data_IF_819826960784
#
_entry.id   IF_819826960784
#
_cell.length_a   1.000
_cell.length_b   1.000
_cell.length_c   1.000
_cell.angle_alpha   90.00
_cell.angle_beta   90.00
_cell.angle_gamma   90.00
#
_symmetry.space_group_name_H-M   'P 1'
#
loop_
_entity.id
_entity.type
_entity.pdbx_description
1 polymer ?
#
# COMPACT_ATOMS: atom_id res chain seq x y z
N UNK A 1 10.09 -2.42 -2.30
CA UNK A 1 9.17 -2.52 -3.53
C UNK A 1 8.16 -3.94 -3.24
N UNK A 2 7.08 -3.81 -3.42
CA UNK A 2 6.12 -4.81 -3.74
C UNK A 2 5.52 -4.58 -5.28
N UNK A 3 5.37 -6.18 -5.74
CA UNK A 3 5.76 -6.54 -6.91
C UNK A 3 4.28 -7.28 -7.53
N UNK A 4 3.30 -7.26 -6.64
CA UNK A 4 2.25 -7.81 -6.93
C UNK A 4 1.50 -7.08 -6.80
N UNK A 5 0.07 -6.66 -7.09
CA UNK A 5 -1.03 -5.56 -7.05
C UNK A 5 -2.45 -6.32 -6.71
N UNK A 6 -3.00 -5.70 -6.45
CA UNK A 6 -4.54 -6.10 -6.30
C UNK A 6 -5.20 -5.53 -7.81
N UNK A 7 -5.86 -6.29 -8.33
CA UNK A 7 -7.10 -6.03 -9.38
C UNK A 7 -7.83 -7.00 -9.27
N UNK A 8 -9.14 -6.35 -9.69
CA UNK A 8 -10.77 -7.13 -10.14
C UNK A 8 -10.73 -7.20 -11.59
N UNK A 9 -10.42 -6.24 -12.15
CA UNK A 9 -10.54 -5.99 -13.54
C UNK A 9 -9.57 -6.87 -14.68
N UNK A 10 -8.35 -7.18 -13.96
CA UNK A 10 -7.43 -8.23 -14.75
C UNK A 10 -7.77 -9.46 -14.38
N UNK A 11 -8.10 -9.93 -13.48
CA UNK A 11 -8.15 -11.34 -13.14
C UNK A 11 -8.12 -12.52 -13.60
N UNK A 12 -8.64 -12.70 -14.88
CA UNK A 12 -8.76 -13.55 -16.20
C UNK A 12 -8.11 -12.78 -17.24
N UNK A 13 -7.11 -11.79 -16.94
CA UNK A 13 -6.21 -11.47 -18.59
C UNK A 13 -4.86 -12.44 -18.00
N UNK A 14 -4.43 -13.58 -19.06
CA UNK A 14 -3.43 -13.98 -19.31
C UNK A 14 -2.60 -12.82 -18.73
N UNK A 15 -1.40 -13.78 -17.87
CA UNK A 15 0.01 -12.82 -17.24
C UNK A 15 -0.38 -11.70 -16.56
N UNK A 16 -1.82 -11.20 -15.91
CA UNK A 16 -1.70 -10.62 -14.69
C UNK A 16 -1.39 -11.58 -13.49
N UNK A 17 -0.98 -11.30 -12.75
CA UNK A 17 -0.58 -12.57 -11.07
C UNK A 17 -1.36 -10.90 -10.22
N UNK A 18 -2.40 -10.81 -9.56
CA UNK A 18 -2.68 -10.11 -8.74
C UNK A 18 -2.92 -10.71 -7.61
N UNK A 19 -2.72 -10.33 -6.46
CA UNK A 19 -3.22 -10.82 -5.34
C UNK A 19 -4.42 -10.84 -4.58
N UNK A 20 -5.49 -11.00 -2.96
CA UNK A 20 -5.94 -11.13 -2.46
C UNK A 20 -5.69 -9.14 -2.18
N UNK A 21 -7.18 -8.42 -2.13
CA UNK A 21 -7.49 -7.46 -1.77
C UNK A 21 -6.48 -7.51 0.24
N UNK A 22 -6.74 -9.20 1.12
CA UNK A 22 -6.30 -9.01 2.37
C UNK A 22 -5.18 -9.13 2.28
N UNK A 23 -4.49 -9.96 1.22
CA UNK A 23 -3.46 -10.65 0.95
C UNK A 23 -2.15 -8.92 1.38
N UNK A 24 -2.57 -7.96 0.35
CA UNK A 24 -2.09 -6.92 0.04
C UNK A 24 -2.40 -6.33 1.50
N UNK A 25 -3.05 -6.16 1.91
CA UNK A 25 -3.59 -5.57 3.51
C UNK A 25 -2.72 -6.24 4.31
N UNK A 26 -2.24 -7.55 4.43
CA UNK A 26 -1.51 -7.95 5.66
C UNK A 26 -0.11 -7.86 5.31
N UNK A 27 0.73 -8.09 3.67
CA UNK A 27 1.64 -8.08 3.85
C UNK A 27 1.83 -6.20 4.19
N UNK A 28 1.15 -5.13 3.42
CA UNK A 28 1.59 -3.59 4.34
C UNK A 28 1.74 -3.67 5.38
N UNK A 29 0.58 -4.54 6.61
CA UNK A 29 0.96 -4.20 7.99
C UNK A 29 2.05 -4.94 8.53
N UNK A 30 2.40 -5.81 7.77
CA UNK A 30 4.03 -6.69 8.21
C UNK A 30 5.00 -5.88 8.35
N UNK A 31 5.10 -5.65 6.71
CA UNK A 31 6.49 -4.28 6.67
C UNK A 31 6.18 -3.40 7.16
N UNK A 32 5.17 -2.36 7.44
CA UNK A 32 5.15 -1.07 8.39
C UNK A 32 4.93 -1.35 9.74
N UNK A 33 4.44 -2.02 9.84
CA UNK A 33 5.00 -2.79 11.50
C UNK A 33 6.51 -3.20 11.84
N UNK A 34 7.10 -3.89 11.12
CA UNK A 34 8.38 -4.16 11.03
C UNK A 34 9.07 -3.05 11.42
N UNK A 35 9.08 -1.74 10.77
CA UNK A 35 9.67 -0.88 10.11
C UNK A 35 9.41 -0.12 11.22
N UNK A 36 8.21 0.04 12.06
CA UNK A 36 8.00 1.04 13.00
C UNK A 36 8.49 -0.04 14.52
N UNK A 37 9.03 -0.79 13.91
CA UNK A 37 9.44 -1.45 15.34
C UNK A 37 10.75 -1.12 15.74
N UNK A 38 11.26 -1.04 14.27
CA UNK A 38 13.30 -0.38 14.41
C UNK A 38 12.62 0.99 14.53
N UNK A 39 12.05 1.86 14.72
CA UNK A 39 11.86 3.02 15.04
C UNK A 39 11.64 3.86 14.20
N UNK A 40 11.18 3.65 13.11
CA UNK A 40 10.56 4.39 12.03
C UNK A 40 9.31 5.05 12.11
N UNK A 41 9.49 6.42 11.72
CA UNK A 41 7.72 6.82 12.56
C UNK A 41 7.30 7.42 10.90
N UNK A 42 8.16 7.67 9.55
CA UNK A 42 7.50 8.30 8.66
C UNK A 42 7.35 7.31 7.31
N UNK A 43 5.96 7.60 7.00
CA UNK A 43 6.09 6.18 5.53
C UNK A 43 5.18 6.89 4.25
N UNK A 44 6.29 7.05 3.21
CA UNK A 44 5.11 7.00 2.19
C UNK A 44 5.25 6.17 1.48
N UNK A 45 3.69 5.85 1.04
CA UNK A 45 2.98 4.88 -0.03
C UNK A 45 3.49 5.68 -1.54
N UNK A 46 4.14 5.24 -2.29
CA UNK A 46 3.60 4.83 -3.80
C UNK A 46 3.26 4.25 -4.32
N UNK A 47 1.85 4.47 -4.73
CA UNK A 47 0.99 3.50 -5.09
C UNK A 47 1.20 3.80 -7.08
N UNK A 48 1.61 2.43 -8.23
CA UNK A 48 1.79 2.82 -9.25
C UNK A 48 0.51 2.14 -10.03
N UNK A 49 -0.77 1.36 -9.43
CA UNK A 49 -1.69 0.70 -9.85
C UNK A 49 -2.93 1.12 -9.52
N UNK A 50 -3.34 1.73 -10.55
CA UNK A 50 -5.06 2.61 -10.43
C UNK A 50 -5.75 1.65 -9.57
N UNK A 51 -6.65 1.57 -8.53
CA UNK A 51 -7.37 0.74 -7.71
C UNK A 51 -7.23 0.19 -6.53
N UNK A 52 -5.65 -0.02 -6.24
CA UNK A 52 -5.06 -0.12 -4.63
C UNK A 52 -5.22 0.88 -3.36
N UNK A 53 -5.35 2.22 -3.94
CA UNK A 53 -5.28 3.37 -3.00
C UNK A 53 -6.35 2.75 -1.67
N UNK A 54 -7.45 2.38 -1.61
CA UNK A 54 -8.34 2.15 -0.54
C UNK A 54 -8.20 0.88 0.23
N UNK A 55 -7.74 -0.20 -0.56
CA UNK A 55 -6.97 -1.06 0.52
C UNK A 55 -5.43 -0.38 1.27
N UNK A 56 -4.81 0.17 0.65
CA UNK A 56 -3.65 0.82 1.44
C UNK A 56 -3.84 1.57 2.09
N UNK A 57 -4.92 2.29 1.99
CA UNK A 57 -5.23 3.10 2.84
C UNK A 57 -6.18 2.39 4.24
N UNK A 58 -7.10 1.62 4.12
CA UNK A 58 -7.45 0.69 5.23
C UNK A 58 -6.23 -0.03 5.58
N UNK A 59 -5.26 -0.68 4.99
CA UNK A 59 -4.17 -1.17 5.80
C UNK A 59 -3.31 -0.65 6.89
N UNK A 60 -3.16 0.89 6.41
CA UNK A 60 -2.71 2.19 7.41
C UNK A 60 -3.37 2.63 8.27
N UNK A 61 -4.81 2.47 8.26
CA UNK A 61 -5.73 3.18 9.44
C UNK A 61 -5.58 2.63 10.68
N UNK A 62 -5.62 1.63 10.90
CA UNK A 62 -5.33 0.60 11.67
C UNK A 62 -3.53 0.80 12.55
N UNK A 63 -3.41 0.80 11.67
CA UNK A 63 -1.74 0.66 12.45
C UNK A 63 -0.96 2.94 12.67
N UNK A 64 -2.00 3.64 12.55
CA UNK A 64 -1.65 4.65 13.08
C UNK A 64 -2.39 5.43 13.67
N UNK A 65 -3.86 4.73 14.00
CA UNK A 65 -4.87 5.30 14.87
C UNK A 65 -4.54 5.76 16.52
N UNK A 66 -3.62 5.18 16.90
CA UNK A 66 -3.08 5.29 18.31
C UNK A 66 -1.71 6.56 18.07
N UNK A 67 -0.83 6.80 17.39
CA UNK A 67 0.24 7.23 17.13
C UNK A 67 -0.11 8.46 16.57
N UNK A 68 -0.05 9.71 17.50
CA UNK A 68 0.07 11.26 17.23
C UNK A 68 2.05 11.48 16.36
N UNK A 69 2.84 10.86 16.45
CA UNK A 69 4.60 11.15 16.32
C UNK A 69 4.56 10.29 15.36
N UNK A 70 3.74 9.66 14.95
CA UNK A 70 3.74 8.72 13.11
C UNK A 70 3.04 8.93 12.08
N UNK A 71 3.87 9.09 11.21
CA UNK A 71 2.81 9.68 10.16
C UNK A 71 3.02 8.86 8.71
N UNK A 72 1.79 8.49 8.02
CA UNK A 72 1.96 7.42 6.75
C UNK A 72 1.12 8.31 5.66
N UNK A 73 1.79 8.62 4.68
CA UNK A 73 0.93 9.11 3.18
C UNK A 73 0.80 7.89 2.23
N UNK A 74 -0.33 7.93 1.40
CA UNK A 74 -0.34 7.26 0.57
C UNK A 74 -0.43 8.04 -1.13
N UNK A 75 0.20 8.01 -1.78
CA UNK A 75 0.19 8.82 -2.77
C UNK A 75 -0.15 8.14 -4.54
N UNK A 76 -0.71 8.37 -5.15
CA UNK A 76 -0.77 7.83 -6.49
C UNK A 76 0.34 8.54 -7.44
N UNK A 77 0.83 7.38 -7.51
CA UNK A 77 2.06 7.85 -8.54
C UNK A 77 1.43 8.13 -10.28
N UNK A 78 1.26 9.24 -10.52
CA UNK A 78 1.13 9.72 -12.52
C UNK A 78 2.33 10.32 -12.95
N UNK A 79 2.97 9.50 -13.75
CA UNK A 79 3.74 10.38 -14.65
C UNK A 79 4.10 11.75 -14.99
N UNK A 80 2.93 12.01 -15.13
CA UNK A 80 1.98 13.51 -15.75
C UNK A 80 2.04 14.52 -14.72
N UNK A 81 2.92 13.83 -13.15
CA UNK A 81 3.12 15.29 -12.34
C UNK A 81 4.21 15.40 -12.20
N UNK A 82 5.66 15.04 -13.15
CA UNK A 82 6.88 15.16 -13.47
C UNK A 82 7.31 15.37 -14.41
N UNK A 83 6.35 15.63 -15.69
CA UNK A 83 6.47 16.37 -16.93
C UNK A 83 6.66 17.66 -17.19
#
# INVERSE_FOLDING_TARGET
MINYGYSVAFKSFPGCAAISRRTLIAVLRGIVSSWKWQGIKRFIILDGTSGSADALNEALKGLFAKEKSSSCRVLDWNPKDFG
#
